data_IF_322147856520
#
_entry.id   IF_322147856520
#
_cell.length_a   1.000
_cell.length_b   1.000
_cell.length_c   1.000
_cell.angle_alpha   90.00
_cell.angle_beta   90.00
_cell.angle_gamma   90.00
#
_symmetry.space_group_name_H-M   'P 1'
#
loop_
_entity.id
_entity.type
_entity.pdbx_description
1 polymer ?
#
# COMPACT_ATOMS: atom_id res chain seq x y z
N UNK A 1 61.24 -32.87 -29.15
CA UNK A 1 61.47 -31.12 -29.42
C UNK A 1 60.08 -30.75 -28.78
N UNK A 2 59.90 -30.58 -27.75
CA UNK A 2 58.94 -30.19 -26.76
C UNK A 2 58.63 -29.01 -26.72
N UNK A 3 57.12 -28.65 -26.82
CA UNK A 3 56.66 -27.96 -25.26
C UNK A 3 56.53 -26.42 -26.03
N UNK A 4 55.45 -26.06 -26.82
CA UNK A 4 54.91 -24.56 -26.59
C UNK A 4 54.07 -24.15 -25.50
N UNK A 5 54.83 -23.81 -24.57
CA UNK A 5 54.63 -23.42 -23.16
C UNK A 5 53.46 -21.85 -23.58
N UNK A 6 52.16 -22.15 -23.23
CA UNK A 6 52.04 -21.38 -22.19
C UNK A 6 51.87 -19.75 -22.47
N UNK A 7 50.41 -19.18 -22.41
CA UNK A 7 49.73 -18.17 -22.04
C UNK A 7 49.98 -17.20 -21.70
N UNK A 8 49.77 -16.01 -21.89
CA UNK A 8 48.41 -14.82 -21.64
C UNK A 8 47.90 -13.40 -22.86
N UNK A 9 47.11 -12.96 -23.21
CA UNK A 9 46.29 -12.13 -22.62
C UNK A 9 45.35 -12.10 -23.10
N UNK A 10 43.88 -11.41 -22.83
CA UNK A 10 43.13 -10.53 -23.53
C UNK A 10 42.10 -10.84 -24.83
N UNK A 11 41.05 -11.89 -24.54
CA UNK A 11 40.08 -11.77 -24.56
C UNK A 11 38.91 -11.74 -24.33
N UNK A 12 39.17 -10.08 -24.10
CA UNK A 12 37.83 -9.01 -23.67
C UNK A 12 37.24 -8.99 -24.96
N UNK A 13 35.92 -9.42 -25.55
CA UNK A 13 34.70 -8.76 -26.21
C UNK A 13 33.47 -10.08 -26.36
N UNK A 14 32.30 -9.78 -26.35
CA UNK A 14 31.24 -10.84 -26.58
C UNK A 14 30.98 -11.81 -25.78
N UNK A 15 30.61 -11.43 -24.80
CA UNK A 15 29.31 -11.97 -24.17
C UNK A 15 27.93 -10.75 -23.10
N UNK A 16 27.76 -9.51 -23.98
CA UNK A 16 26.79 -8.92 -23.45
C UNK A 16 25.60 -10.05 -23.86
N UNK A 17 25.03 -11.20 -23.87
CA UNK A 17 24.03 -11.93 -23.67
C UNK A 17 23.55 -12.23 -22.58
N UNK A 18 24.44 -12.49 -21.59
CA UNK A 18 24.16 -13.48 -20.42
C UNK A 18 23.09 -12.02 -19.48
N UNK A 19 22.53 -11.52 -20.10
CA UNK A 19 21.55 -10.93 -19.10
C UNK A 19 19.96 -11.04 -19.61
N UNK A 20 19.87 -12.40 -20.31
CA UNK A 20 18.57 -13.09 -20.51
C UNK A 20 18.52 -14.17 -19.01
N UNK A 21 17.80 -13.46 -18.33
CA UNK A 21 17.31 -14.74 -17.14
C UNK A 21 16.77 -13.35 -16.07
N UNK A 22 15.87 -11.81 -16.56
CA UNK A 22 14.86 -11.50 -15.53
C UNK A 22 13.43 -12.69 -15.88
N UNK A 23 13.40 -13.56 -15.35
CA UNK A 23 12.04 -14.15 -15.23
C UNK A 23 10.77 -13.44 -15.17
N UNK A 24 10.21 -13.35 -16.50
CA UNK A 24 8.98 -12.38 -16.37
C UNK A 24 7.60 -13.15 -16.36
N UNK A 25 8.03 -14.17 -14.99
CA UNK A 25 6.97 -14.68 -14.67
C UNK A 25 6.79 -15.09 -12.84
N UNK A 26 6.19 -13.69 -12.32
CA UNK A 26 5.42 -13.69 -10.87
C UNK A 26 4.63 -12.27 -11.22
N UNK A 27 3.48 -12.85 -11.92
CA UNK A 27 2.19 -11.27 -11.61
C UNK A 27 1.58 -11.80 -10.05
N UNK A 28 2.42 -10.67 -9.62
CA UNK A 28 1.34 -10.67 -8.21
C UNK A 28 1.98 -10.89 -7.05
N UNK A 29 1.82 -11.05 -5.84
CA UNK A 29 1.99 -11.66 -4.48
C UNK A 29 1.21 -12.96 -4.58
N UNK A 30 1.98 -13.97 -3.88
CA UNK A 30 0.86 -15.22 -3.64
C UNK A 30 -0.43 -15.20 -2.72
N UNK A 31 -1.41 -15.58 -2.78
CA UNK A 31 -2.38 -15.66 -1.80
C UNK A 31 -1.81 -15.29 -0.37
N UNK A 32 -0.87 -16.04 0.12
CA UNK A 32 -0.73 -16.78 1.36
C UNK A 32 0.06 -14.80 1.67
N UNK A 33 1.02 -14.45 0.53
CA UNK A 33 1.32 -13.23 0.96
C UNK A 33 0.23 -12.28 0.90
N UNK A 34 -0.64 -11.96 0.34
CA UNK A 34 -2.02 -11.34 0.16
C UNK A 34 -2.50 -10.72 1.28
N UNK A 35 -2.60 -12.23 1.96
CA UNK A 35 -3.82 -12.36 3.09
C UNK A 35 -2.45 -11.77 4.25
N UNK A 36 -0.93 -12.45 4.48
CA UNK A 36 -0.51 -11.71 5.74
C UNK A 36 -0.09 -10.37 5.25
N UNK A 37 -0.15 -9.78 4.22
CA UNK A 37 0.12 -7.99 4.17
C UNK A 37 -1.23 -7.35 4.11
N UNK A 38 -2.25 -7.80 4.15
CA UNK A 38 -3.60 -7.17 4.48
C UNK A 38 -3.90 -7.20 5.90
N UNK A 39 -3.59 -8.47 6.28
CA UNK A 39 -4.20 -8.64 7.57
C UNK A 39 -3.07 -7.47 8.41
N UNK A 40 -1.54 -7.21 7.86
CA UNK A 40 -0.51 -6.52 8.79
C UNK A 40 -0.88 -5.09 8.64
N UNK A 41 -1.83 -4.77 7.43
CA UNK A 41 -2.15 -3.16 7.09
C UNK A 41 -3.65 -2.84 7.97
N UNK A 42 -4.41 -3.95 8.01
CA UNK A 42 -5.23 -3.23 9.03
C UNK A 42 -5.37 -3.52 10.25
N UNK A 43 -3.98 -3.91 11.16
CA UNK A 43 -3.74 -4.13 12.16
C UNK A 43 -3.06 -2.39 12.52
N UNK A 44 -2.36 -2.34 11.13
CA UNK A 44 -1.10 -0.95 11.56
C UNK A 44 -2.02 -0.11 10.91
N UNK A 45 -2.84 0.04 10.44
CA UNK A 45 -3.11 1.62 9.43
C UNK A 45 -3.09 2.31 10.13
N UNK A 46 -3.06 2.49 11.77
CA UNK A 46 -3.08 4.11 12.18
C UNK A 46 -1.96 4.62 12.38
N UNK A 47 -1.12 3.71 12.22
CA UNK A 47 0.67 4.59 11.88
C UNK A 47 1.11 4.35 10.68
N UNK A 48 2.56 4.94 11.01
CA UNK A 48 3.39 4.82 9.97
C UNK A 48 4.15 3.56 8.79
N UNK A 49 3.42 3.10 7.49
CA UNK A 49 3.66 1.50 7.45
C UNK A 49 4.46 2.25 6.14
N UNK A 50 5.70 1.83 6.22
CA UNK A 50 6.70 1.85 5.03
C UNK A 50 6.90 0.55 4.25
N UNK A 51 7.08 0.50 2.67
CA UNK A 51 6.92 -0.36 1.71
C UNK A 51 8.48 -0.83 2.26
N UNK A 52 9.39 -0.86 3.04
CA UNK A 52 10.28 -1.94 3.32
C UNK A 52 9.97 -3.05 4.41
N UNK A 53 8.93 -2.19 5.15
CA UNK A 53 8.50 -3.15 6.38
C UNK A 53 7.38 -4.22 5.70
N UNK A 54 6.71 -4.23 4.80
CA UNK A 54 5.94 -4.89 4.16
C UNK A 54 6.38 -6.02 3.61
N UNK A 55 7.13 -5.26 2.91
CA UNK A 55 8.24 -6.41 1.66
C UNK A 55 9.10 -7.23 2.53
N UNK A 56 9.22 -6.98 3.95
CA UNK A 56 10.42 -7.89 4.79
C UNK A 56 9.54 -8.84 5.27
N UNK A 57 8.35 -8.65 5.65
CA UNK A 57 7.23 -9.35 6.13
C UNK A 57 7.40 -10.57 4.78
N UNK A 58 7.21 -10.41 4.16
CA UNK A 58 6.87 -11.42 3.03
C UNK A 58 8.03 -12.38 2.36
N UNK A 59 9.48 -11.34 2.80
CA UNK A 59 10.69 -12.33 2.19
C UNK A 59 10.97 -11.05 0.92
N UNK A 60 10.25 -10.21 0.55
CA UNK A 60 11.05 -9.97 -0.92
C UNK A 60 11.80 -8.50 -0.67
N UNK A 61 12.66 -7.82 -1.92
CA UNK A 61 13.01 -6.75 -2.27
C UNK A 61 11.79 -5.84 -2.29
N UNK A 62 12.42 -4.43 -1.31
CA UNK A 62 11.18 -3.59 -1.68
C UNK A 62 10.28 -2.62 -3.03
N UNK A 63 12.00 -2.94 -3.96
CA UNK A 63 11.70 -2.90 -5.47
C UNK A 63 10.74 -3.49 -6.19
N UNK A 64 10.92 -4.87 -5.97
CA UNK A 64 9.85 -5.79 -6.26
C UNK A 64 8.84 -5.64 -5.88
N UNK A 65 8.74 -5.82 -4.51
CA UNK A 65 7.34 -5.76 -3.60
C UNK A 65 6.21 -4.75 -4.15
N UNK A 66 6.12 -3.59 -4.36
CA UNK A 66 5.55 -2.36 -5.03
C UNK A 66 4.62 -2.58 -6.24
N UNK A 67 5.41 -3.17 -6.97
CA UNK A 67 5.35 -3.78 -8.54
C UNK A 67 4.28 -4.83 -8.02
N UNK A 68 4.67 -6.12 -7.26
CA UNK A 68 4.17 -7.12 -7.47
C UNK A 68 2.50 -6.52 -6.06
N UNK A 69 2.68 -5.92 -5.39
CA UNK A 69 1.45 -5.34 -4.58
C UNK A 69 0.52 -4.94 -5.15
N UNK A 70 0.82 -3.97 -6.66
CA UNK A 70 0.32 -3.28 -7.37
C UNK A 70 -0.77 -4.31 -8.28
N UNK A 71 0.37 -4.87 -8.53
CA UNK A 71 -0.57 -6.37 -9.45
C UNK A 71 -1.30 -7.09 -8.78
N UNK A 72 -1.34 -7.28 -7.12
CA UNK A 72 -2.38 -8.33 -6.54
C UNK A 72 -3.46 -7.39 -6.31
N UNK A 73 -3.52 -6.08 -5.95
CA UNK A 73 -4.67 -5.05 -4.92
C UNK A 73 -5.15 -4.56 -6.07
N UNK A 74 -4.48 -4.22 -7.19
CA UNK A 74 -5.02 -2.98 -8.18
C UNK A 74 -4.31 -1.48 -7.85
N UNK A 75 -3.89 -1.46 -6.40
CA UNK A 75 -3.68 0.15 -5.84
C UNK A 75 -2.12 0.03 -5.14
N UNK A 76 -1.16 1.11 -5.30
CA UNK A 76 -0.12 1.21 -4.50
C UNK A 76 -0.19 0.82 -3.05
N UNK A 77 0.60 0.64 -2.46
CA UNK A 77 0.49 0.58 -0.73
C UNK A 77 -0.07 2.11 -0.23
N UNK A 78 0.18 2.71 -0.62
CA UNK A 78 -0.16 3.61 -0.11
C UNK A 78 -1.37 4.32 -0.55
N UNK A 79 -1.83 3.86 -1.09
CA UNK A 79 -3.26 3.96 -1.72
C UNK A 79 -4.34 2.81 -1.03
N UNK A 80 -4.02 1.98 -0.82
CA UNK A 80 -3.90 0.60 -0.27
C UNK A 80 -4.98 1.50 1.48
N UNK A 81 -3.63 1.57 1.85
CA UNK A 81 -3.31 2.29 3.33
C UNK A 81 -4.46 3.64 3.67
N UNK A 82 -4.75 4.34 2.85
CA UNK A 82 -5.35 5.34 2.59
C UNK A 82 -7.10 5.16 2.80
N UNK A 83 -7.24 4.30 1.57
CA UNK A 83 -8.00 3.60 1.29
C UNK A 83 -9.03 2.81 2.78
N UNK A 84 -8.28 2.48 3.45
CA UNK A 84 -8.21 1.74 5.18
C UNK A 84 -8.56 2.33 6.02
N UNK A 85 -8.08 3.71 5.83
CA UNK A 85 -8.31 4.76 7.04
C UNK A 85 -9.13 5.60 6.40
N UNK A 86 -9.94 5.63 5.46
CA UNK A 86 -10.91 6.38 5.08
C UNK A 86 -12.42 5.57 5.50
N UNK A 87 -12.10 4.34 5.13
CA UNK A 87 -13.12 3.21 5.52
C UNK A 87 -13.58 3.47 7.15
N UNK A 88 -12.50 3.50 8.04
CA UNK A 88 -12.47 3.83 8.98
C UNK A 88 -13.42 4.89 9.70
N UNK A 89 -12.56 6.12 8.77
CA UNK A 89 -13.39 7.68 9.06
C UNK A 89 -14.65 7.71 8.81
N UNK A 90 -15.29 7.81 7.41
CA UNK A 90 -16.41 6.93 7.50
C UNK A 90 -17.14 6.30 8.07
N UNK A 91 -16.81 5.53 8.64
CA UNK A 91 -17.80 4.44 9.79
C UNK A 91 -18.07 5.63 11.37
N UNK A 92 -16.45 5.94 11.51
CA UNK A 92 -16.37 6.67 12.99
C UNK A 92 -17.57 7.87 12.31
N UNK A 93 -17.63 8.91 11.45
CA UNK A 93 -18.09 9.92 11.36
C UNK A 93 -19.65 10.02 11.50
N UNK A 94 -20.43 8.26 10.49
CA UNK A 94 -21.54 8.42 10.93
C UNK A 94 -21.96 7.29 12.05
N UNK A 95 -20.87 7.48 13.35
CA UNK A 95 -20.88 6.08 14.99
C UNK A 95 -21.10 7.34 15.73
N UNK A 96 -20.35 8.10 15.18
CA UNK A 96 -19.72 8.88 16.81
C UNK A 96 -19.77 10.94 16.42
N UNK A 97 -19.61 11.23 17.70
CA UNK A 97 -19.48 12.76 17.60
C UNK A 97 -18.31 13.24 17.84
N UNK A 98 -17.14 12.61 18.29
CA UNK A 98 -15.62 12.20 18.42
C UNK A 98 -15.12 14.12 17.48
N UNK A 99 -14.49 14.62 17.95
CA UNK A 99 -13.95 16.46 16.89
C UNK A 99 -13.35 15.70 15.71
N UNK A 100 -13.40 16.29 14.77
CA UNK A 100 -12.37 16.07 13.63
C UNK A 100 -11.27 16.03 13.58
N UNK A 101 -10.45 16.80 14.90
CA UNK A 101 -9.02 16.92 14.77
C UNK A 101 -8.90 15.30 15.55
N UNK A 102 -9.42 15.20 16.74
CA UNK A 102 -9.16 13.71 17.32
C UNK A 102 -9.09 12.75 16.50
N UNK A 103 -10.61 12.54 15.78
CA UNK A 103 -10.27 11.35 14.94
C UNK A 103 -9.24 11.60 13.82
N UNK A 104 -9.36 12.30 12.63
CA UNK A 104 -7.90 12.51 12.26
C UNK A 104 -6.59 11.88 12.82
N UNK A 105 -6.44 11.85 14.29
CA UNK A 105 -5.30 11.67 15.11
C UNK A 105 -5.24 10.01 15.08
N UNK A 106 -6.48 9.44 15.59
CA UNK A 106 -6.69 8.35 15.95
C UNK A 106 -6.74 7.43 15.05
N UNK A 107 -7.00 8.31 13.61
CA UNK A 107 -6.67 6.96 12.04
C UNK A 107 -5.34 7.05 11.48
N UNK A 108 -4.26 8.04 12.12
CA UNK A 108 -3.10 8.29 11.93
C UNK A 108 -3.23 9.62 10.35
N UNK A 109 -3.77 9.98 10.37
CA UNK A 109 -4.00 11.34 9.67
C UNK A 109 -2.84 12.19 10.18
N UNK A 110 -1.76 12.66 9.55
CA UNK A 110 -1.35 14.39 9.93
C UNK A 110 -2.05 15.54 10.17
N UNK A 111 -3.55 15.66 10.24
CA UNK A 111 -3.96 16.46 10.45
C UNK A 111 -5.44 16.27 10.14
N UNK A 112 -6.59 17.51 11.05
CA UNK A 112 -7.82 17.45 10.22
C UNK A 112 -7.96 17.83 9.00
N UNK A 113 -7.24 18.60 8.05
CA UNK A 113 -7.05 19.10 6.75
C UNK A 113 -6.80 18.26 5.78
N UNK A 114 -5.68 16.87 6.27
CA UNK A 114 -5.34 16.20 5.78
C UNK A 114 -6.31 15.35 5.44
N UNK A 115 -7.33 14.68 6.44
CA UNK A 115 -7.99 13.64 6.43
C UNK A 115 -9.29 14.18 5.52
N UNK A 116 -9.20 15.36 5.67
CA UNK A 116 -10.98 16.29 5.00
C UNK A 116 -10.26 15.91 3.31
N UNK A 117 -9.35 16.44 2.98
CA UNK A 117 -8.66 16.20 1.62
C UNK A 117 -8.83 14.67 0.88
N UNK A 118 -8.29 14.33 2.16
CA UNK A 118 -8.17 12.97 1.24
C UNK A 118 -9.39 12.00 0.83
N UNK A 119 -10.66 12.52 2.05
CA UNK A 119 -12.30 12.42 2.41
C UNK A 119 -12.29 12.89 0.28
N UNK A 120 -12.52 14.38 0.03
CA UNK A 120 -12.53 14.88 -0.42
C UNK A 120 -12.12 14.28 -1.72
N UNK A 121 -11.12 13.63 -2.31
CA UNK A 121 -10.37 13.13 -3.67
C UNK A 121 -10.77 12.14 -3.37
N UNK A 122 -10.94 10.86 -2.75
CA UNK A 122 -11.09 9.94 -2.24
C UNK A 122 -12.52 9.20 -2.56
N UNK A 123 -13.45 9.92 -1.87
CA UNK A 123 -15.07 10.03 -1.93
C UNK A 123 -15.88 11.16 -1.98
N UNK A 124 -15.10 11.77 -2.61
CA UNK A 124 -16.09 13.02 -2.89
C UNK A 124 -17.08 13.67 -2.09
N UNK A 125 -16.64 13.53 -0.45
CA UNK A 125 -17.60 14.13 0.49
C UNK A 125 -16.91 14.67 1.05
N UNK A 126 -16.93 15.66 2.18
CA UNK A 126 -16.27 16.07 3.65
C UNK A 126 -16.99 15.72 4.66
N UNK A 127 -16.58 15.69 6.34
CA UNK A 127 -16.85 14.94 6.87
C UNK A 127 -18.49 15.45 7.50
N UNK A 128 -18.81 16.30 7.29
CA UNK A 128 -19.49 17.23 7.61
C UNK A 128 -21.07 16.68 6.78
N UNK A 129 -20.81 16.56 5.86
CA UNK A 129 -21.51 16.09 4.72
C UNK A 129 -21.95 14.25 5.23
N UNK A 130 -20.45 13.55 5.51
CA UNK A 130 -21.24 12.08 6.17
C UNK A 130 -21.89 12.28 7.05
N UNK A 131 -21.51 13.47 8.44
CA UNK A 131 -22.30 13.24 9.29
C UNK A 131 -23.73 13.36 8.99
N UNK A 132 -24.09 14.76 8.18
CA UNK A 132 -26.11 15.11 7.79
C UNK A 132 -26.33 13.52 7.43
N UNK A 133 -25.87 13.30 6.03
CA UNK A 133 -26.37 12.08 5.79
C UNK A 133 -26.34 10.57 6.61
N UNK A 134 -26.03 10.76 7.73
CA UNK A 134 -25.92 9.90 8.84
C UNK A 134 -27.33 9.86 9.93
N UNK A 135 -27.03 11.45 10.35
CA UNK A 135 -28.37 11.47 10.86
C UNK A 135 -29.48 11.74 10.02
N UNK A 136 -29.93 11.94 8.68
CA UNK A 136 -30.89 11.97 7.73
C UNK A 136 -31.73 10.50 7.85
N UNK A 137 -30.55 9.77 8.01
CA UNK A 137 -31.07 8.57 7.41
C UNK A 137 -31.34 7.97 9.01
N UNK A 138 -30.95 7.91 10.02
CA UNK A 138 -31.44 7.70 11.15
C UNK A 138 -32.87 8.10 11.74
N UNK A 139 -33.05 9.25 11.45
CA UNK A 139 -34.49 10.04 11.28
C UNK A 139 -35.50 9.52 10.56
N UNK A 140 -34.64 8.82 9.38
CA UNK A 140 -36.01 8.36 8.33
C UNK A 140 -36.34 6.74 9.52
N UNK A 141 -35.56 5.62 9.89
CA UNK A 141 -35.97 4.72 10.80
C UNK A 141 -36.85 4.43 11.72
N UNK A 142 -36.58 5.76 12.44
CA UNK A 142 -37.51 6.04 13.51
C UNK A 142 -38.93 6.49 13.46
N UNK A 143 -39.21 7.36 11.95
CA UNK A 143 -40.25 7.67 11.58
C UNK A 143 -41.32 6.52 10.91
#
# INVERSE_FOLDING_TARGET
MDAFRTVLTGVLVRNASIARGSNKQQFGLSNYACRQIENYLRENYRQQVSVPDMASLIGISAGHFATCFRASFGLTPHQYLMRLRLDEAERCLRETDISLSELAATLGFSSQSHMTTALRKYRHLTPGEVRRRSYAQRRKNLS
#
